data_IF_169955323045
#
_entry.id   IF_169955323045
#
_cell.length_a   1.000
_cell.length_b   1.000
_cell.length_c   1.000
_cell.angle_alpha   90.00
_cell.angle_beta   90.00
_cell.angle_gamma   90.00
#
_symmetry.space_group_name_H-M   'P 1'
#
loop_
_entity.id
_entity.type
_entity.pdbx_description
1 polymer ?
#
# COMPACT_ATOMS: atom_id res chain seq x y z
N UNK A 1 -24.08 -46.03 -13.09
CA UNK A 1 -22.49 -45.37 -13.14
C UNK A 1 -22.55 -44.02 -13.02
N UNK A 2 -22.49 -43.79 -11.88
CA UNK A 2 -22.02 -42.49 -11.68
C UNK A 2 -21.02 -41.89 -12.04
N UNK A 3 -20.36 -41.70 -12.64
CA UNK A 3 -19.30 -40.95 -13.26
C UNK A 3 -18.80 -39.99 -12.73
N UNK A 4 -17.94 -39.74 -11.91
CA UNK A 4 -17.04 -38.91 -10.67
C UNK A 4 -16.99 -37.43 -11.90
N UNK A 5 -17.24 -36.88 -11.73
CA UNK A 5 -17.15 -35.15 -12.83
C UNK A 5 -16.58 -35.03 -11.32
N UNK A 6 -15.00 -35.21 -12.29
CA UNK A 6 -13.94 -34.33 -11.80
C UNK A 6 -13.85 -33.14 -12.02
N UNK A 7 -13.81 -31.74 -11.18
CA UNK A 7 -14.06 -30.42 -11.78
C UNK A 7 -13.05 -30.49 -12.42
N UNK A 8 -12.83 -30.16 -14.29
CA UNK A 8 -12.42 -29.67 -14.99
C UNK A 8 -11.84 -28.24 -14.28
N UNK A 9 -10.82 -28.28 -14.08
CA UNK A 9 -10.12 -26.65 -13.86
C UNK A 9 -9.54 -26.17 -15.41
N UNK A 10 -10.51 -25.49 -15.54
CA UNK A 10 -10.28 -24.90 -16.71
C UNK A 10 -9.26 -24.13 -16.40
N UNK A 11 -7.79 -24.04 -16.92
CA UNK A 11 -6.35 -23.35 -16.84
C UNK A 11 -6.71 -21.88 -16.91
N UNK A 12 -6.87 -21.26 -16.42
CA UNK A 12 -7.66 -19.73 -16.52
C UNK A 12 -6.17 -19.17 -16.86
N UNK A 13 -6.27 -18.64 -18.65
CA UNK A 13 -5.25 -17.75 -18.98
C UNK A 13 -4.84 -16.89 -18.07
N UNK A 14 -4.16 -16.69 -17.34
CA UNK A 14 -3.41 -14.76 -17.02
C UNK A 14 -3.11 -14.39 -18.18
N UNK A 15 -3.88 -13.17 -18.10
CA UNK A 15 -3.48 -11.89 -19.03
C UNK A 15 -3.06 -10.93 -18.00
N UNK A 16 -2.40 -10.19 -18.98
CA UNK A 16 -1.79 -8.36 -18.14
C UNK A 16 -2.85 -8.14 -17.55
N UNK A 17 -4.17 -8.21 -18.01
CA UNK A 17 -5.30 -7.55 -16.69
C UNK A 17 -5.49 -8.40 -15.31
N UNK A 18 -4.80 -9.46 -15.24
CA UNK A 18 -5.17 -10.59 -14.60
C UNK A 18 -4.52 -10.00 -13.27
N UNK A 19 -2.60 -8.96 -13.52
CA UNK A 19 -1.94 -8.35 -12.83
C UNK A 19 -2.93 -7.12 -12.01
N UNK A 20 -3.86 -6.67 -12.30
CA UNK A 20 -4.99 -5.67 -11.97
C UNK A 20 -5.79 -6.24 -11.38
N UNK A 21 -5.95 -7.44 -11.17
CA UNK A 21 -7.27 -8.05 -10.12
C UNK A 21 -6.61 -7.72 -8.30
N UNK A 22 -5.80 -6.96 -7.86
CA UNK A 22 -5.25 -6.77 -6.67
C UNK A 22 -4.78 -4.57 -6.69
N UNK A 23 -4.36 -4.35 -5.79
CA UNK A 23 -4.18 -2.88 -5.55
C UNK A 23 -3.13 -2.68 -6.50
N UNK A 24 -2.63 -1.61 -6.98
CA UNK A 24 -1.65 -1.65 -7.37
C UNK A 24 -0.48 -1.21 -6.35
N UNK A 25 0.90 -1.74 -6.91
CA UNK A 25 1.99 -1.53 -6.07
C UNK A 25 2.05 -0.36 -5.40
N UNK A 26 2.34 -0.37 -4.09
CA UNK A 26 2.74 0.69 -3.40
C UNK A 26 3.31 1.81 -3.96
N UNK A 27 3.05 3.30 -3.57
CA UNK A 27 4.06 4.21 -4.12
C UNK A 27 5.28 4.36 -2.31
N UNK A 28 5.95 4.07 -2.81
CA UNK A 28 7.02 4.46 -1.74
C UNK A 28 7.66 6.03 -1.50
N UNK A 29 7.46 6.57 -0.31
CA UNK A 29 7.92 8.02 -0.05
C UNK A 29 9.68 8.08 -0.22
N UNK A 30 10.01 8.94 -0.60
CA UNK A 30 11.63 8.90 -0.97
C UNK A 30 12.14 8.84 0.77
N UNK A 31 11.82 9.46 1.58
CA UNK A 31 12.26 9.98 2.78
C UNK A 31 11.87 8.32 3.55
N UNK A 32 11.45 7.69 3.71
CA UNK A 32 11.23 6.16 3.98
C UNK A 32 12.06 5.27 3.18
N UNK A 33 12.15 5.30 1.97
CA UNK A 33 12.87 4.39 1.14
C UNK A 33 13.78 3.64 1.31
N UNK A 34 14.33 3.91 1.65
CA UNK A 34 15.88 3.43 2.07
C UNK A 34 15.50 1.93 3.49
N UNK A 35 14.61 2.33 4.05
CA UNK A 35 14.13 1.08 5.32
C UNK A 35 13.03 0.21 5.06
N UNK A 36 11.88 0.72 4.32
CA UNK A 36 11.29 -0.05 3.56
C UNK A 36 11.22 -0.93 2.57
N UNK A 37 12.63 -0.69 2.44
CA UNK A 37 13.07 -1.47 0.82
C UNK A 37 14.09 -2.78 1.24
N UNK A 38 14.68 -1.78 2.41
CA UNK A 38 15.59 -3.11 2.95
C UNK A 38 15.56 -4.40 2.94
N UNK A 39 16.21 -5.39 1.96
CA UNK A 39 16.13 -6.87 2.27
C UNK A 39 14.47 -7.71 1.85
N UNK A 40 13.76 -6.26 0.70
CA UNK A 40 12.63 -6.78 -0.27
C UNK A 40 13.46 -7.47 -1.46
N UNK A 41 12.69 -8.48 -1.77
CA UNK A 41 12.68 -9.27 -3.24
C UNK A 41 11.85 -8.08 -4.02
N UNK A 42 12.46 -7.24 -5.29
CA UNK A 42 12.03 -6.74 -6.04
C UNK A 42 10.86 -7.51 -6.99
N UNK A 43 11.36 -8.31 -7.38
CA UNK A 43 10.92 -9.47 -8.20
C UNK A 43 11.46 -8.92 -9.70
N UNK A 44 12.61 -8.32 -9.56
CA UNK A 44 13.36 -7.81 -10.90
C UNK A 44 13.65 -9.07 -11.59
N UNK A 45 13.73 -10.36 -11.37
CA UNK A 45 14.80 -11.01 -12.04
C UNK A 45 13.18 -11.64 -12.30
N UNK A 46 12.23 -11.70 -12.20
CA UNK A 46 11.29 -12.76 -12.52
C UNK A 46 10.48 -11.75 -13.49
N UNK A 47 10.53 -10.31 -13.09
CA UNK A 47 9.75 -9.59 -14.21
C UNK A 47 10.54 -9.40 -15.30
N UNK A 48 12.01 -9.36 -15.04
CA UNK A 48 13.00 -9.57 -16.86
C UNK A 48 12.97 -10.52 -17.46
N UNK A 49 12.44 -11.73 -16.69
CA UNK A 49 12.68 -13.28 -17.66
C UNK A 49 11.23 -12.77 -18.05
N UNK A 50 10.15 -12.16 -17.47
CA UNK A 50 8.67 -12.01 -17.88
C UNK A 50 8.64 -11.50 -19.57
N UNK A 51 9.38 -9.73 -19.62
CA UNK A 51 9.57 -9.08 -20.35
C UNK A 51 10.52 -10.19 -21.72
N UNK A 52 11.61 -10.90 -20.87
CA UNK A 52 11.65 -11.65 -22.12
C UNK A 52 11.21 -12.81 -22.91
N UNK A 53 10.52 -13.48 -22.00
CA UNK A 53 9.38 -14.36 -22.41
C UNK A 53 8.25 -13.46 -23.56
N UNK A 54 8.14 -12.77 -23.14
CA UNK A 54 6.42 -11.70 -24.25
C UNK A 54 7.35 -11.21 -25.18
N UNK A 55 8.50 -10.91 -25.47
CA UNK A 55 9.82 -10.12 -26.62
C UNK A 55 9.76 -11.54 -27.48
N UNK A 56 10.22 -13.11 -27.10
CA UNK A 56 10.35 -13.79 -27.97
C UNK A 56 8.83 -14.12 -28.60
N UNK A 57 7.89 -14.66 -27.63
CA UNK A 57 6.84 -15.49 -28.10
C UNK A 57 5.67 -14.43 -28.63
N UNK A 58 5.63 -12.84 -28.63
CA UNK A 58 4.80 -12.30 -28.96
C UNK A 58 3.19 -11.68 -28.43
N UNK A 59 2.90 -12.87 -27.69
CA UNK A 59 1.60 -13.17 -27.36
C UNK A 59 1.90 -13.70 -25.69
N UNK A 60 0.72 -13.59 -24.84
CA UNK A 60 0.60 -13.81 -23.46
C UNK A 60 0.58 -14.96 -22.79
N UNK A 61 -0.44 -15.55 -24.00
CA UNK A 61 -0.45 -16.92 -23.63
C UNK A 61 0.80 -18.31 -23.19
N UNK A 62 1.90 -17.86 -24.05
CA UNK A 62 2.96 -18.52 -24.22
C UNK A 62 4.09 -18.03 -22.63
N UNK A 63 3.59 -17.22 -22.18
CA UNK A 63 4.52 -16.64 -21.04
C UNK A 63 3.64 -17.12 -19.59
N UNK A 64 3.04 -18.00 -19.27
CA UNK A 64 1.77 -18.17 -18.33
C UNK A 64 2.80 -18.45 -16.71
N UNK A 65 3.67 -19.05 -17.21
CA UNK A 65 4.71 -19.22 -16.07
C UNK A 65 5.39 -18.45 -15.34
N UNK A 66 6.02 -17.22 -16.75
CA UNK A 66 6.61 -16.10 -15.79
C UNK A 66 5.76 -15.06 -15.52
N UNK A 67 4.50 -14.91 -15.95
CA UNK A 67 2.89 -14.40 -15.10
C UNK A 67 2.54 -14.79 -14.25
N UNK A 68 2.28 -15.77 -13.86
CA UNK A 68 2.33 -16.43 -12.88
C UNK A 68 3.18 -16.80 -11.66
N UNK A 69 4.60 -16.55 -11.78
CA UNK A 69 5.10 -16.38 -10.54
C UNK A 69 5.84 -14.69 -10.86
N UNK A 70 5.54 -14.36 -11.45
CA UNK A 70 5.86 -12.56 -11.42
C UNK A 70 4.23 -12.24 -10.38
N UNK A 71 3.18 -12.75 -10.57
CA UNK A 71 1.95 -12.63 -9.80
C UNK A 71 2.37 -12.54 -8.40
N UNK A 72 2.86 -13.54 -7.91
CA UNK A 72 3.07 -14.15 -6.84
C UNK A 72 4.42 -13.54 -6.06
N UNK A 73 5.25 -13.02 -6.69
CA UNK A 73 6.27 -12.41 -6.24
C UNK A 73 5.72 -10.87 -5.81
N UNK A 74 5.32 -10.36 -6.87
CA UNK A 74 4.20 -8.85 -6.75
C UNK A 74 3.74 -8.75 -5.46
N UNK A 75 2.35 -9.74 -5.48
CA UNK A 75 1.34 -10.17 -4.44
C UNK A 75 2.32 -10.28 -3.21
N UNK A 76 3.35 -11.09 -2.58
CA UNK A 76 3.75 -10.68 -1.93
C UNK A 76 4.74 -9.88 -1.32
N UNK A 77 5.61 -9.46 -2.23
CA UNK A 77 6.70 -8.13 -1.85
C UNK A 77 5.35 -6.77 -1.55
N UNK A 78 3.92 -6.43 -2.33
CA UNK A 78 3.45 -5.78 -1.96
C UNK A 78 2.79 -5.43 -0.66
N UNK A 79 2.64 -6.54 -0.17
CA UNK A 79 1.88 -7.31 1.06
C UNK A 79 3.02 -6.66 2.74
N UNK A 80 4.11 -6.76 1.87
CA UNK A 80 5.50 -6.82 2.69
C UNK A 80 5.28 -4.91 2.84
N UNK A 81 5.71 -4.49 1.76
CA UNK A 81 5.99 -3.22 1.78
C UNK A 81 4.72 -2.08 2.16
N UNK A 82 3.45 -2.98 2.01
CA UNK A 82 2.42 -2.05 2.69
C UNK A 82 2.79 -1.86 4.26
N UNK A 83 2.82 -3.25 4.48
CA UNK A 83 2.78 -3.32 6.18
C UNK A 83 4.20 -2.55 6.76
N UNK A 84 5.22 -2.74 6.02
CA UNK A 84 6.47 -1.88 6.76
C UNK A 84 6.52 -0.33 5.99
N UNK A 85 5.43 0.09 5.47
CA UNK A 85 5.26 1.57 5.52
C UNK A 85 4.12 1.85 6.49
N UNK A 86 3.17 0.94 6.75
CA UNK A 86 2.00 1.99 7.88
C UNK A 86 2.90 1.48 9.65
N UNK A 87 3.84 0.86 9.26
CA UNK A 87 4.48 0.25 10.91
C UNK A 87 5.95 1.65 10.70
N UNK A 88 6.73 1.82 9.91
CA UNK A 88 7.46 3.34 9.58
C UNK A 88 6.91 4.54 9.98
N UNK A 89 5.52 4.49 9.47
CA UNK A 89 4.42 5.63 9.61
C UNK A 89 4.21 5.54 11.27
N UNK A 90 3.64 4.56 12.01
CA UNK A 90 3.53 4.67 13.04
C UNK A 90 4.36 4.78 13.92
N UNK A 91 5.76 4.58 13.73
CA UNK A 91 6.87 4.87 14.30
C UNK A 91 7.62 6.16 14.39
N UNK A 92 7.03 6.68 13.57
CA UNK A 92 7.26 8.12 13.44
C UNK A 92 6.45 8.99 14.45
N UNK A 93 5.07 8.46 14.29
CA UNK A 93 3.98 9.19 15.25
C UNK A 93 4.13 9.10 16.49
N UNK A 94 5.30 7.91 17.17
CA UNK A 94 5.55 7.60 18.32
C UNK A 94 6.57 8.45 18.74
N UNK A 95 7.77 8.64 17.76
CA UNK A 95 9.08 9.26 18.06
C UNK A 95 9.20 10.67 17.51
N UNK A 96 8.84 11.00 16.37
CA UNK A 96 8.89 12.11 16.03
C UNK A 96 8.77 13.55 16.96
N UNK A 97 9.10 14.70 16.45
CA UNK A 97 8.27 15.59 17.49
C UNK A 97 7.26 16.08 17.29
N UNK A 98 6.21 16.52 18.37
CA UNK A 98 4.92 16.84 17.84
C UNK A 98 4.57 17.79 16.30
N UNK A 99 4.97 18.58 16.75
CA UNK A 99 5.02 19.79 15.78
C UNK A 99 5.23 19.21 14.10
N UNK A 100 6.41 18.53 14.12
CA UNK A 100 6.53 18.24 12.81
C UNK A 100 5.83 16.79 12.29
N UNK A 101 5.32 15.65 13.30
CA UNK A 101 4.28 14.69 13.40
C UNK A 101 2.82 15.52 12.77
N UNK A 102 2.55 16.51 13.45
CA UNK A 102 1.15 17.48 12.98
C UNK A 102 1.41 17.40 11.60
N UNK A 103 2.66 18.55 10.96
CA UNK A 103 2.83 18.75 9.82
C UNK A 103 2.74 18.10 8.57
N UNK A 104 3.63 16.26 9.09
CA UNK A 104 3.36 15.40 8.12
C UNK A 104 2.05 14.90 8.20
N UNK A 105 1.49 15.12 9.18
CA UNK A 105 -0.42 15.06 8.91
C UNK A 105 -1.09 15.67 8.24
N UNK A 106 -0.92 16.86 8.14
CA UNK A 106 -1.60 17.79 7.18
C UNK A 106 -0.94 17.33 6.10
N UNK A 107 -0.04 17.41 5.66
CA UNK A 107 0.67 16.96 4.32
C UNK A 107 0.02 15.73 3.68
N UNK A 108 -0.08 14.84 4.27
CA UNK A 108 -0.98 13.64 4.36
C UNK A 108 -2.36 13.79 3.70
N UNK A 109 -2.88 14.31 5.03
CA UNK A 109 -4.36 15.10 4.42
C UNK A 109 -4.62 15.34 3.53
N UNK A 110 -3.76 16.64 3.01
CA UNK A 110 -3.96 17.33 1.69
C UNK A 110 -3.62 16.20 0.50
N UNK A 111 -2.73 15.36 0.53
CA UNK A 111 -2.34 14.32 -0.65
C UNK A 111 -3.58 13.69 -0.90
N UNK A 112 -4.48 13.24 0.21
CA UNK A 112 -5.82 12.42 0.09
C UNK A 112 -6.48 13.40 -0.90
N UNK A 113 -6.83 14.51 0.25
CA UNK A 113 -7.90 15.30 -0.58
C UNK A 113 -7.81 15.86 -2.12
N UNK A 114 -6.37 15.48 -2.25
CA UNK A 114 -5.85 15.86 -3.83
C UNK A 114 -5.94 14.40 -4.50
N UNK A 115 -5.71 13.35 -3.97
CA UNK A 115 -6.16 11.88 -4.74
C UNK A 115 -7.67 11.88 -4.57
N UNK A 116 -8.31 12.17 -3.65
CA UNK A 116 -9.80 11.99 -3.90
C UNK A 116 -10.76 12.70 -5.07
N UNK A 117 -10.01 14.10 -5.37
CA UNK A 117 -10.48 15.32 -6.22
C UNK A 117 -10.15 14.61 -7.67
N UNK A 118 -8.92 13.98 -7.61
CA UNK A 118 -8.28 12.96 -9.48
C UNK A 118 -9.21 11.98 -9.47
N UNK A 119 -9.68 11.36 -8.43
CA UNK A 119 -10.05 10.04 -8.59
C UNK A 119 -11.92 10.07 -9.03
N UNK A 120 -12.35 11.49 -8.56
CA UNK A 120 -13.60 11.94 -9.42
C UNK A 120 -13.57 12.67 -10.48
N UNK A 121 -12.09 12.99 -10.98
CA UNK A 121 -12.26 13.76 -12.40
C UNK A 121 -11.83 12.18 -13.21
N UNK A 122 -11.21 11.09 -12.55
CA UNK A 122 -11.41 10.21 -13.61
C UNK A 122 -12.21 9.42 -13.69
N UNK A 123 -13.35 9.43 -13.19
CA UNK A 123 -14.69 8.83 -13.05
C UNK A 123 -15.11 9.36 -14.98
N UNK A 124 -15.04 10.39 -15.23
CA UNK A 124 -15.88 10.47 -16.53
C UNK A 124 -15.03 9.90 -17.56
N UNK A 125 -13.61 9.27 -16.97
CA UNK A 125 -12.73 9.07 -18.30
C UNK A 125 -13.57 7.27 -18.27
N UNK A 126 -13.73 7.24 -19.83
CA UNK A 126 -14.02 6.02 -20.59
C UNK A 126 -12.95 4.77 -20.77
N UNK A 127 -13.45 3.57 -21.08
CA UNK A 127 -12.38 2.77 -21.20
C UNK A 127 -11.08 2.33 -20.73
N UNK A 128 -10.09 1.31 -21.37
CA UNK A 128 -9.24 0.51 -20.37
C UNK A 128 -8.33 1.96 -19.45
N UNK A 129 -7.67 2.71 -20.33
CA UNK A 129 -7.29 4.23 -19.86
C UNK A 129 -7.47 4.33 -18.61
N UNK A 130 -9.32 5.24 -18.73
CA UNK A 130 -9.87 5.31 -17.65
C UNK A 130 -10.04 3.96 -16.52
N UNK A 131 -10.04 3.11 -16.68
CA UNK A 131 -10.03 1.82 -15.26
C UNK A 131 -8.17 2.16 -15.45
N UNK A 132 -7.80 2.30 -15.83
CA UNK A 132 -6.00 2.01 -15.35
C UNK A 132 -5.74 3.20 -14.33
N UNK A 133 -6.51 4.52 -14.69
CA UNK A 133 -6.05 5.44 -14.25
C UNK A 133 -6.81 5.41 -12.73
N UNK A 134 -8.08 5.37 -12.41
CA UNK A 134 -9.09 4.98 -11.41
C UNK A 134 -8.02 4.03 -10.68
N UNK A 135 -7.78 2.75 -11.04
CA UNK A 135 -7.46 1.63 -10.58
C UNK A 135 -5.79 1.77 -9.63
N UNK A 136 -5.16 2.54 -10.29
CA UNK A 136 -3.81 3.58 -9.52
C UNK A 136 -4.33 4.38 -8.82
N UNK A 137 -5.17 5.75 -8.66
CA UNK A 137 -5.60 6.21 -8.21
C UNK A 137 -6.08 5.85 -6.62
N UNK A 138 -6.99 4.45 -6.88
CA UNK A 138 -7.48 3.98 -6.26
C UNK A 138 -6.59 3.45 -4.92
N UNK A 139 -5.40 2.78 -5.60
CA UNK A 139 -4.84 2.28 -4.80
C UNK A 139 -3.83 3.14 -3.76
N UNK A 140 -3.58 4.37 -4.73
CA UNK A 140 -2.95 5.37 -3.80
C UNK A 140 -3.74 5.67 -3.00
N UNK A 141 -4.86 6.32 -2.88
CA UNK A 141 -5.86 7.08 -1.88
C UNK A 141 -5.81 5.55 -0.75
N UNK A 142 -6.13 4.77 -1.14
CA UNK A 142 -5.99 3.71 0.00
C UNK A 142 -4.53 3.55 1.06
N UNK A 143 -3.71 3.71 -0.01
CA UNK A 143 -2.49 3.85 1.15
C UNK A 143 -2.23 4.77 1.57
N UNK A 144 -2.23 5.87 1.35
CA UNK A 144 -2.34 7.07 1.75
C UNK A 144 -2.82 7.11 3.09
N UNK A 145 -4.33 6.90 3.28
CA UNK A 145 -5.12 6.83 4.00
C UNK A 145 -4.40 6.18 5.22
N UNK A 146 -4.37 4.83 4.84
CA UNK A 146 -3.83 3.67 5.64
C UNK A 146 -2.74 4.63 6.68
N UNK A 147 -1.64 5.21 5.47
CA UNK A 147 -0.75 6.03 6.35
C UNK A 147 -0.58 6.71 7.33
N UNK A 148 -1.80 7.28 6.69
CA UNK A 148 -2.06 8.84 7.63
C UNK A 148 -2.83 8.27 8.86
N UNK A 149 -3.92 7.44 8.76
CA UNK A 149 -4.15 6.51 10.05
C UNK A 149 -3.26 5.99 11.50
N UNK A 150 -1.83 5.45 10.67
CA UNK A 150 -0.81 4.75 11.43
C UNK A 150 -0.23 6.10 12.22
N UNK A 151 -0.06 7.00 11.32
CA UNK A 151 0.66 7.84 11.79
C UNK A 151 -0.23 8.32 13.22
N UNK A 152 -1.16 9.17 12.78
CA UNK A 152 -2.49 9.22 14.14
C UNK A 152 -2.55 8.11 14.99
N UNK A 153 -2.25 7.13 14.93
CA UNK A 153 -2.29 6.14 15.74
C UNK A 153 -0.72 6.61 16.65
N UNK A 154 0.35 6.36 16.37
CA UNK A 154 1.58 6.35 16.86
C UNK A 154 1.30 7.65 17.40
N UNK A 155 0.86 8.70 17.03
CA UNK A 155 0.92 9.99 17.97
C UNK A 155 -0.41 9.83 19.05
N UNK A 156 -1.25 9.39 19.06
CA UNK A 156 -1.96 9.31 20.39
C UNK A 156 -1.76 8.13 21.22
N UNK A 157 -1.00 7.55 20.89
CA UNK A 157 -0.32 6.31 21.94
C UNK A 157 0.98 7.28 22.69
N UNK A 158 1.40 7.84 22.20
CA UNK A 158 2.35 8.89 22.66
C UNK A 158 1.45 9.57 24.04
N UNK A 159 0.29 10.06 23.18
CA UNK A 159 -0.33 11.23 24.32
C UNK A 159 -0.76 10.68 25.92
N UNK A 160 -0.96 8.99 25.64
CA UNK A 160 -1.18 7.92 27.04
C UNK A 160 -0.52 7.86 27.68
N UNK A 161 1.15 8.06 27.11
CA UNK A 161 2.04 7.69 27.99
C UNK A 161 2.55 8.67 28.52
N UNK A 162 2.74 10.43 28.45
CA UNK A 162 2.52 11.30 29.07
C UNK A 162 2.05 11.22 30.60
N UNK A 163 3.41 11.38 31.69
CA UNK A 163 2.63 11.42 33.11
C UNK A 163 1.87 12.54 33.03
N UNK A 164 0.57 12.77 33.52
CA UNK A 164 -0.58 13.61 33.95
C UNK A 164 0.57 14.33 34.96
N UNK A 165 0.64 15.64 34.91
CA UNK A 165 1.23 16.42 36.10
C UNK A 165 0.29 16.40 37.22
N UNK A 166 0.95 15.62 38.16
CA UNK A 166 0.04 15.74 39.51
C UNK A 166 0.06 16.86 39.94
N UNK A 167 -1.16 17.22 40.07
CA UNK A 167 -1.82 18.27 40.43
C UNK A 167 -1.65 18.00 41.91
N UNK A 168 -0.79 18.63 43.00
CA UNK A 168 -0.24 18.75 44.24
C UNK A 168 -1.10 19.80 44.72
N UNK A 169 -2.77 19.60 45.00
CA UNK A 169 -3.75 20.00 45.66
C UNK A 169 -3.11 20.41 47.42
N UNK A 170 -2.69 21.77 47.13
CA UNK A 170 -2.20 22.75 48.41
C UNK A 170 -3.27 22.59 49.29
N UNK A 171 -4.04 21.98 50.13
CA UNK A 171 -4.59 21.74 51.12
C UNK A 171 -4.26 22.73 52.19
N UNK A 172 -4.73 24.21 51.89
CA UNK A 172 -4.78 24.85 52.95
C UNK A 172 -5.90 24.80 54.73
N UNK A 173 -5.22 24.38 55.37
CA UNK A 173 -5.98 24.34 56.73
C UNK A 173 -5.32 25.67 57.83
N UNK A 174 -6.49 26.49 57.17
CA UNK A 174 -6.34 27.61 58.35
C UNK A 174 -7.03 27.33 59.97
N UNK A 175 -5.88 27.59 61.14
CA UNK A 175 -6.46 27.21 62.28
C UNK A 175 -6.10 28.34 63.03
#
# INVERSE_FOLDING_TARGET
MDVDAQPTMEETILVGDDLMMGPPSPFIPPEIASHVLEGVDLCDGILRNLFLCLQINDIEPFCQEEIALYRECSEKRDKELRQRLQDSERKLGLSMPLDQAKERSTQLESEVTSLERRLILASGIEGMDGFRQRWSLHGRLTDTKNRLESLKQGMQTRKKDEPVPVSTTKKWFFW
#
